data_IF_892030797616
#
_entry.id   IF_892030797616
#
_cell.length_a   1.000
_cell.length_b   1.000
_cell.length_c   1.000
_cell.angle_alpha   90.00
_cell.angle_beta   90.00
_cell.angle_gamma   90.00
#
_symmetry.space_group_name_H-M   'P 1'
#
loop_
_entity.id
_entity.type
_entity.pdbx_description
1 polymer ?
#
# COMPACT_ATOMS: atom_id res chain seq x y z
N UNK A 1 17.25 29.77 60.64
CA UNK A 1 17.47 28.35 60.03
C UNK A 1 16.23 28.65 59.11
N UNK A 2 16.48 28.96 57.84
CA UNK A 2 15.77 29.21 56.62
C UNK A 2 14.78 27.72 56.41
N UNK A 3 13.70 27.63 55.92
CA UNK A 3 13.13 26.54 55.66
C UNK A 3 12.80 27.03 53.84
N UNK A 4 13.69 26.31 53.15
CA UNK A 4 13.67 26.42 51.82
C UNK A 4 12.55 25.11 51.32
N UNK A 5 11.52 25.68 50.72
CA UNK A 5 10.30 25.09 50.16
C UNK A 5 10.84 24.40 48.91
N UNK A 6 11.12 23.19 48.84
CA UNK A 6 11.26 22.67 47.32
C UNK A 6 9.66 22.44 46.80
N UNK A 7 9.16 23.65 46.10
CA UNK A 7 8.19 22.86 44.84
C UNK A 7 8.66 21.66 43.75
N UNK A 8 8.35 20.59 43.91
CA UNK A 8 8.38 19.84 43.04
C UNK A 8 7.32 20.26 41.70
N UNK A 9 7.79 20.87 41.00
CA UNK A 9 7.81 20.70 39.80
C UNK A 9 6.98 19.43 38.87
N UNK A 10 5.40 18.97 38.65
CA UNK A 10 5.17 17.89 38.23
C UNK A 10 5.42 17.90 36.54
N UNK A 11 6.46 17.88 35.81
CA UNK A 11 6.51 17.60 34.02
C UNK A 11 5.53 16.66 34.11
N UNK A 12 4.16 17.54 33.91
CA UNK A 12 3.29 17.10 32.60
C UNK A 12 3.78 16.77 31.64
N UNK A 13 4.50 15.77 31.21
CA UNK A 13 5.01 15.66 29.73
C UNK A 13 3.83 15.64 28.50
N UNK A 14 3.15 16.84 27.82
CA UNK A 14 2.40 16.86 26.81
C UNK A 14 2.81 15.98 26.15
N UNK A 15 1.62 15.14 25.73
CA UNK A 15 2.11 14.19 24.59
C UNK A 15 1.97 15.35 23.47
N UNK A 16 2.54 14.95 21.93
CA UNK A 16 2.28 16.42 21.02
C UNK A 16 1.19 16.28 20.37
N UNK A 17 0.53 17.06 19.68
CA UNK A 17 -0.42 16.65 18.87
C UNK A 17 -0.29 16.01 17.80
N UNK A 18 0.88 15.70 17.33
CA UNK A 18 1.44 14.63 16.76
C UNK A 18 1.36 13.29 16.75
N UNK A 19 2.15 12.94 18.45
CA UNK A 19 1.59 12.06 19.09
C UNK A 19 0.31 11.25 19.29
N UNK A 20 -0.69 12.18 19.27
CA UNK A 20 -2.16 12.09 19.31
C UNK A 20 -2.75 11.21 18.20
N UNK A 21 -2.22 11.75 16.95
CA UNK A 21 -3.08 11.54 15.35
C UNK A 21 -2.06 9.95 14.77
N UNK A 22 -0.46 10.34 15.00
CA UNK A 22 0.20 9.31 14.55
C UNK A 22 1.05 8.21 15.88
N UNK A 23 0.26 7.14 16.50
CA UNK A 23 0.91 6.09 17.11
C UNK A 23 2.24 5.87 16.40
N UNK A 24 2.81 5.38 17.90
CA UNK A 24 4.46 4.88 17.89
C UNK A 24 4.70 3.72 16.71
N UNK A 25 3.06 3.09 17.26
CA UNK A 25 3.33 1.77 16.41
C UNK A 25 3.19 1.50 15.04
N UNK A 26 2.46 2.58 14.46
CA UNK A 26 2.11 2.88 12.79
C UNK A 26 3.22 3.83 12.46
N UNK A 27 4.35 4.47 13.12
CA UNK A 27 5.70 5.40 12.67
C UNK A 27 6.95 5.18 12.37
N UNK A 28 7.00 3.84 14.08
CA UNK A 28 8.58 3.70 14.70
C UNK A 28 8.55 2.41 14.33
N UNK A 29 9.94 1.61 13.42
CA UNK A 29 10.01 0.74 13.32
C UNK A 29 11.53 0.20 12.88
N UNK A 30 11.58 -1.20 13.83
CA UNK A 30 12.75 -1.72 13.25
C UNK A 30 13.01 -3.06 12.32
N UNK A 31 13.92 -2.96 11.48
CA UNK A 31 14.03 -4.27 10.36
C UNK A 31 14.23 -4.90 11.28
N UNK A 32 13.23 -5.98 10.44
CA UNK A 32 14.14 -7.57 10.65
C UNK A 32 15.50 -7.89 10.45
N UNK A 33 16.59 -8.32 11.25
CA UNK A 33 17.67 -8.15 11.08
C UNK A 33 17.87 -9.33 10.02
N UNK A 34 17.13 -10.66 9.55
CA UNK A 34 17.66 -10.98 8.84
C UNK A 34 16.94 -10.90 7.04
N UNK A 35 16.52 -9.82 7.17
CA UNK A 35 15.98 -9.24 5.47
C UNK A 35 17.09 -9.14 4.47
N UNK A 36 16.60 -9.32 3.09
CA UNK A 36 14.77 -9.73 2.74
C UNK A 36 14.23 -11.47 2.82
N UNK A 37 12.78 -11.45 3.76
CA UNK A 37 12.15 -12.57 2.98
C UNK A 37 11.75 -12.99 2.29
N UNK A 38 11.79 -11.96 1.18
CA UNK A 38 11.08 -12.65 -0.25
C UNK A 38 12.28 -11.85 -1.54
N UNK A 39 12.28 -12.08 -2.21
CA UNK A 39 12.90 -11.60 -3.46
C UNK A 39 12.48 -12.26 -5.21
N UNK A 40 12.93 -11.55 -6.10
CA UNK A 40 13.10 -12.19 -7.08
C UNK A 40 13.97 -13.06 -7.30
N UNK A 41 14.07 -14.19 -8.44
CA UNK A 41 14.91 -15.54 -8.51
C UNK A 41 16.84 -15.08 -8.50
N UNK A 42 16.74 -13.81 -9.09
CA UNK A 42 18.09 -13.68 -10.02
C UNK A 42 18.81 -14.75 -10.98
N UNK A 43 17.52 -15.36 -11.32
CA UNK A 43 18.02 -16.85 -12.40
C UNK A 43 16.98 -16.00 -13.70
N UNK A 44 17.41 -17.06 -14.60
CA UNK A 44 16.37 -17.19 -15.97
C UNK A 44 15.36 -18.04 -15.61
N UNK A 45 14.04 -17.09 -15.36
CA UNK A 45 13.02 -17.32 -14.82
C UNK A 45 11.65 -15.76 -14.89
N UNK A 46 10.48 -16.53 -15.40
CA UNK A 46 9.84 -15.31 -15.10
C UNK A 46 9.70 -14.57 -14.16
N UNK A 47 9.84 -14.62 -12.95
CA UNK A 47 10.18 -13.35 -11.84
C UNK A 47 11.59 -13.68 -11.33
N UNK A 48 12.70 -13.72 -12.60
CA UNK A 48 13.63 -12.76 -12.09
C UNK A 48 13.87 -11.85 -10.82
N UNK A 49 13.35 -10.88 -11.65
CA UNK A 49 12.90 -9.99 -10.58
C UNK A 49 11.44 -9.41 -9.85
N UNK A 50 11.14 -8.80 -8.51
CA UNK A 50 10.12 -8.52 -8.56
C UNK A 50 9.47 -7.04 -8.26
N UNK A 51 8.77 -6.74 -8.87
CA UNK A 51 8.13 -5.15 -8.78
C UNK A 51 7.57 -4.72 -7.41
N UNK A 52 7.45 -3.47 -7.39
CA UNK A 52 6.28 -2.92 -6.77
C UNK A 52 4.92 -3.13 -6.87
N UNK A 53 4.06 -3.32 -6.37
CA UNK A 53 3.53 -3.34 -4.93
C UNK A 53 2.77 -4.49 -5.43
N UNK A 54 3.46 -5.71 -4.99
CA UNK A 54 2.61 -6.87 -4.31
C UNK A 54 1.65 -6.97 -3.40
N UNK A 55 0.70 -7.74 -2.90
CA UNK A 55 -0.22 -7.39 -1.43
C UNK A 55 0.29 -8.66 -0.81
N UNK A 56 0.19 -8.74 0.52
CA UNK A 56 0.06 -9.37 1.60
C UNK A 56 -0.94 -9.40 2.49
N UNK A 57 -1.60 -10.80 2.59
CA UNK A 57 -3.32 -11.04 3.17
C UNK A 57 -2.57 -12.22 4.08
N UNK A 58 -3.20 -11.90 5.75
CA UNK A 58 -3.14 -12.89 6.77
C UNK A 58 -4.48 -13.41 6.98
N UNK A 59 -5.19 -14.97 6.73
CA UNK A 59 -6.10 -15.80 6.85
C UNK A 59 -5.99 -16.89 7.61
N UNK A 60 -6.39 -16.40 8.74
CA UNK A 60 -5.73 -17.51 10.01
C UNK A 60 -4.97 -17.46 10.39
N UNK A 61 -4.14 -18.97 10.22
CA UNK A 61 -2.72 -19.13 10.57
C UNK A 61 -1.79 -18.94 9.49
N UNK A 62 -2.46 -18.67 8.04
CA UNK A 62 -1.80 -18.50 6.74
C UNK A 62 -1.44 -17.23 6.31
N UNK A 63 -0.35 -17.04 5.60
CA UNK A 63 -0.15 -16.02 5.45
C UNK A 63 0.33 -16.53 3.94
N UNK A 64 -0.49 -15.11 2.74
CA UNK A 64 -0.92 -15.28 1.41
C UNK A 64 -0.15 -14.36 0.53
N UNK A 65 0.65 -14.18 -0.67
CA UNK A 65 1.41 -13.25 -1.19
C UNK A 65 0.72 -13.45 -2.76
N UNK A 66 0.72 -12.11 -3.04
CA UNK A 66 0.55 -11.96 -4.39
C UNK A 66 1.91 -11.29 -4.68
N UNK A 67 2.33 -11.10 -5.70
CA UNK A 67 3.46 -10.59 -6.01
C UNK A 67 3.64 -10.35 -8.02
N UNK A 68 4.55 -9.37 -8.48
CA UNK A 68 4.91 -8.87 -9.46
C UNK A 68 5.94 -9.39 -9.94
N UNK A 69 5.97 -10.37 -11.08
CA UNK A 69 7.65 -10.76 -11.07
C UNK A 69 7.84 -10.30 -12.87
N UNK A 70 8.77 -10.30 -12.92
CA UNK A 70 9.41 -9.85 -14.42
C UNK A 70 10.81 -10.35 -14.41
N UNK A 71 11.56 -10.26 -15.69
CA UNK A 71 12.56 -10.35 -16.69
C UNK A 71 13.07 -8.71 -16.74
N UNK A 72 14.41 -8.67 -16.36
CA UNK A 72 15.11 -7.68 -16.84
C UNK A 72 15.21 -7.47 -18.31
N UNK A 73 15.15 -8.47 -19.26
CA UNK A 73 15.72 -8.56 -20.60
C UNK A 73 14.42 -9.40 -21.24
N UNK A 74 14.56 -9.21 -22.88
CA UNK A 74 13.25 -10.35 -23.06
C UNK A 74 12.16 -9.43 -22.90
N UNK A 75 10.86 -10.58 -22.65
CA UNK A 75 9.69 -10.41 -22.26
C UNK A 75 9.56 -9.66 -20.78
N UNK A 76 9.61 -8.30 -20.74
CA UNK A 76 9.04 -7.52 -19.79
C UNK A 76 8.24 -7.16 -19.12
N UNK A 77 7.12 -8.04 -19.71
CA UNK A 77 5.42 -8.19 -18.48
C UNK A 77 5.70 -8.13 -17.58
N UNK A 78 4.67 -8.10 -16.88
CA UNK A 78 4.81 -7.93 -15.55
C UNK A 78 3.60 -9.20 -15.07
N UNK A 79 3.97 -10.51 -14.74
CA UNK A 79 2.90 -11.52 -14.56
C UNK A 79 2.71 -11.83 -12.84
N UNK A 80 1.63 -12.07 -12.93
CA UNK A 80 1.18 -12.15 -11.44
C UNK A 80 1.71 -13.70 -10.42
N UNK A 81 2.50 -13.64 -9.63
CA UNK A 81 2.85 -14.83 -8.84
C UNK A 81 1.75 -15.08 -7.47
N UNK A 82 2.08 -16.55 -6.76
CA UNK A 82 1.85 -16.51 -5.67
C UNK A 82 2.98 -17.02 -4.58
N UNK A 83 3.09 -16.89 -3.46
CA UNK A 83 3.68 -17.21 -2.43
C UNK A 83 2.66 -17.14 -1.16
N UNK A 84 3.03 -18.26 -0.43
CA UNK A 84 2.19 -18.45 1.01
C UNK A 84 3.82 -18.95 1.99
N UNK A 85 3.36 -18.42 3.23
CA UNK A 85 4.20 -18.27 4.74
C UNK A 85 3.42 -18.65 5.55
N UNK A 86 3.95 -20.03 6.33
CA UNK A 86 3.05 -20.01 8.03
C UNK A 86 3.56 -19.20 8.96
N UNK A 87 4.14 -18.10 8.63
CA UNK A 87 4.88 -17.28 9.45
C UNK A 87 5.36 -15.89 9.31
N UNK A 88 4.78 -15.87 7.62
CA UNK A 88 5.17 -14.25 7.57
C UNK A 88 6.59 -13.81 7.34
N UNK A 89 7.22 -15.12 7.46
CA UNK A 89 9.08 -14.72 7.18
C UNK A 89 9.57 -16.24 6.51
N UNK A 90 8.78 -17.40 6.15
CA UNK A 90 9.42 -18.08 5.27
C UNK A 90 8.90 -18.20 4.10
N UNK A 91 8.79 -17.72 2.76
CA UNK A 91 8.04 -17.88 1.81
C UNK A 91 8.32 -19.13 0.97
N UNK A 92 6.82 -19.77 0.56
CA UNK A 92 6.85 -20.71 -0.58
C UNK A 92 6.13 -20.54 -1.58
N UNK A 93 6.96 -20.05 -2.80
CA UNK A 93 6.29 -19.82 -4.17
C UNK A 93 5.56 -21.22 -4.58
N UNK A 94 4.54 -20.95 -5.19
CA UNK A 94 3.57 -21.87 -5.96
C UNK A 94 4.02 -22.70 -7.12
N UNK A 95 4.30 -24.09 -6.82
CA UNK A 95 4.34 -24.61 -7.86
C UNK A 95 4.14 -24.36 -9.41
N UNK A 96 2.89 -23.69 -9.75
CA UNK A 96 2.32 -23.37 -11.27
C UNK A 96 2.58 -21.88 -11.04
N UNK A 97 3.70 -21.17 -11.10
CA UNK A 97 3.94 -19.38 -10.65
C UNK A 97 4.50 -19.69 -12.34
N UNK A 98 3.95 -18.69 -12.81
CA UNK A 98 3.04 -17.56 -12.44
C UNK A 98 1.69 -17.90 -12.28
N UNK A 99 0.37 -17.59 -11.91
CA UNK A 99 -0.65 -18.19 -11.42
C UNK A 99 -1.31 -16.77 -12.16
N UNK A 100 -1.21 -16.20 -13.15
CA UNK A 100 -1.71 -15.24 -13.60
C UNK A 100 -1.00 -14.58 -14.68
N UNK A 101 -1.04 -15.23 -16.33
CA UNK A 101 0.03 -14.95 -17.44
C UNK A 101 -0.85 -14.20 -18.57
N UNK A 102 -1.67 -13.96 -18.17
CA UNK A 102 -2.89 -13.73 -19.70
C UNK A 102 -2.52 -11.95 -19.58
N UNK A 103 -2.45 -11.19 -18.97
CA UNK A 103 -2.33 -9.72 -19.24
C UNK A 103 -0.99 -8.85 -18.33
N UNK A 104 -0.78 -7.50 -17.98
CA UNK A 104 -0.08 -7.20 -17.48
C UNK A 104 -0.62 -6.88 -16.06
N UNK A 105 -0.05 -7.16 -14.53
CA UNK A 105 -0.57 -7.28 -13.54
C UNK A 105 0.78 -6.58 -12.55
N UNK A 106 0.64 -5.15 -11.98
CA UNK A 106 1.58 -4.70 -11.16
C UNK A 106 0.60 -3.59 -10.13
N UNK A 107 1.49 -3.19 -8.94
CA UNK A 107 1.01 -2.05 -7.92
C UNK A 107 -0.23 -2.87 -7.57
N UNK A 108 -0.76 -3.92 -7.07
CA UNK A 108 -2.05 -4.74 -6.70
C UNK A 108 -2.41 -4.78 -5.31
N UNK A 109 -3.41 -4.72 -4.66
CA UNK A 109 -4.17 -5.01 -3.99
C UNK A 109 -4.97 -6.16 -3.85
N UNK A 110 -4.99 -7.26 -2.80
CA UNK A 110 -6.15 -7.88 -2.40
C UNK A 110 -7.07 -7.55 -1.43
N UNK A 111 -8.26 -7.81 -1.39
CA UNK A 111 -9.40 -7.75 -0.59
C UNK A 111 -10.21 -9.04 -0.37
N UNK A 112 -10.87 -9.16 0.42
CA UNK A 112 -11.70 -10.22 0.49
C UNK A 112 -12.93 -9.79 1.08
N UNK A 113 -14.54 -10.21 0.12
CA UNK A 113 -15.52 -10.08 0.60
C UNK A 113 -16.44 -11.26 0.47
N UNK A 114 -16.97 -11.87 1.45
CA UNK A 114 -17.14 -13.69 1.48
C UNK A 114 -16.52 -14.46 1.35
N UNK A 115 -16.72 -15.12 0.10
CA UNK A 115 -15.80 -16.17 -0.48
C UNK A 115 -15.17 -15.78 -1.89
N UNK A 116 -14.82 -14.37 -2.36
CA UNK A 116 -14.76 -14.04 -3.33
C UNK A 116 -13.34 -12.85 -2.59
N UNK A 117 -12.58 -13.58 -3.52
CA UNK A 117 -11.20 -12.60 -3.78
C UNK A 117 -11.48 -11.16 -4.43
N UNK A 118 -11.01 -9.86 -4.43
CA UNK A 118 -10.97 -9.05 -5.89
C UNK A 118 -9.70 -8.44 -5.49
N UNK A 119 -8.90 -8.68 -6.59
CA UNK A 119 -7.95 -8.00 -7.06
C UNK A 119 -8.03 -6.50 -7.86
N UNK A 120 -7.60 -5.40 -7.21
CA UNK A 120 -7.35 -4.12 -8.04
C UNK A 120 -5.56 -4.10 -8.27
N UNK A 121 -5.28 -3.88 -9.76
CA UNK A 121 -3.86 -3.77 -10.08
C UNK A 121 -3.91 -2.88 -11.21
N UNK A 122 -2.77 -2.03 -11.20
CA UNK A 122 -2.06 -2.05 -12.86
C UNK A 122 -2.03 -2.77 -14.11
N UNK A 123 -2.75 -2.22 -15.14
CA UNK A 123 -2.50 -2.98 -16.42
C UNK A 123 -1.90 -2.28 -17.18
N UNK A 124 -1.79 -2.57 -18.44
CA UNK A 124 -0.44 -1.96 -19.44
C UNK A 124 -1.28 -0.89 -19.65
N UNK A 125 -0.22 0.32 -19.71
CA UNK A 125 0.06 1.61 -20.02
C UNK A 125 -0.88 2.58 -18.53
N UNK A 126 -0.62 1.61 -17.39
CA UNK A 126 -0.87 2.22 -15.89
C UNK A 126 -2.41 2.41 -16.36
N UNK A 127 -3.03 1.58 -16.43
CA UNK A 127 -4.48 1.33 -16.20
C UNK A 127 -4.89 0.46 -15.52
N UNK A 128 -5.70 1.10 -14.41
CA UNK A 128 -6.48 0.11 -13.56
C UNK A 128 -7.04 -0.99 -14.01
N UNK A 129 -7.36 -2.18 -13.79
CA UNK A 129 -8.59 -2.97 -13.38
C UNK A 129 -8.49 -3.79 -12.48
N UNK A 130 -9.34 -4.58 -12.52
CA UNK A 130 -10.04 -5.68 -11.58
C UNK A 130 -10.37 -7.23 -11.98
N UNK A 131 -9.66 -7.88 -11.11
CA UNK A 131 -9.70 -9.50 -11.29
C UNK A 131 -10.45 -9.62 -10.25
N UNK A 132 -11.14 -11.36 -10.21
CA UNK A 132 -11.96 -11.70 -9.41
C UNK A 132 -11.55 -13.13 -8.64
N UNK A 133 -11.43 -14.15 -7.39
CA UNK A 133 -10.99 -15.09 -7.79
C UNK A 133 -11.82 -15.89 -6.09
N UNK A 134 -11.96 -17.28 -6.54
CA UNK A 134 -12.37 -17.88 -5.40
C UNK A 134 -11.55 -18.66 -4.75
N UNK A 135 -10.62 -18.75 -5.16
CA UNK A 135 -9.33 -19.69 -4.13
C UNK A 135 -7.88 -18.40 -4.03
N UNK A 136 -7.76 -17.87 -4.58
CA UNK A 136 -6.60 -16.81 -4.85
C UNK A 136 -5.54 -17.15 -5.91
N UNK A 137 -6.13 -18.01 -6.40
CA UNK A 137 -5.05 -18.60 -7.70
C UNK A 137 -5.48 -18.51 -8.75
N UNK A 138 -6.49 -18.81 -9.31
CA UNK A 138 -7.31 -18.83 -10.58
C UNK A 138 -7.68 -17.43 -10.58
N UNK A 139 -7.67 -16.32 -11.36
CA UNK A 139 -8.22 -15.48 -11.65
C UNK A 139 -9.29 -15.54 -12.85
N UNK A 140 -9.91 -14.86 -12.62
CA UNK A 140 -11.20 -14.02 -13.74
C UNK A 140 -11.13 -12.47 -13.53
N UNK A 141 -9.75 -11.90 -14.84
CA UNK A 141 -9.97 -10.52 -15.24
C UNK A 141 -11.28 -10.34 -15.65
N UNK A 142 -11.82 -8.91 -14.85
CA UNK A 142 -12.99 -8.14 -15.48
C UNK A 142 -12.53 -7.00 -16.30
N UNK A 143 -11.72 -6.57 -16.56
CA UNK A 143 -10.90 -5.62 -17.27
C UNK A 143 -10.68 -4.14 -16.69
N UNK A 144 -10.33 -3.19 -17.22
CA UNK A 144 -9.93 -2.10 -16.89
C UNK A 144 -11.39 -1.03 -16.17
N UNK A 145 -11.12 -1.07 -15.06
CA UNK A 145 -12.56 0.25 -14.10
C UNK A 145 -12.78 1.28 -15.26
N UNK A 146 -13.88 1.47 -15.04
CA UNK A 146 -14.61 2.58 -15.93
C UNK A 146 -14.96 3.52 -14.59
N UNK A 147 -13.67 4.23 -14.31
CA UNK A 147 -13.64 5.88 -13.65
C UNK A 147 -14.18 7.09 -14.12
N UNK A 148 -14.74 7.49 -13.39
CA UNK A 148 -15.48 8.80 -14.59
C UNK A 148 -15.38 10.78 -12.84
N UNK A 149 -15.46 10.91 -13.77
CA UNK A 149 -15.63 12.75 -12.39
C UNK A 149 -16.97 12.74 -11.81
N UNK A 150 -16.82 13.86 -11.15
CA UNK A 150 -17.95 14.21 -10.44
C UNK A 150 -19.66 14.17 -11.22
N UNK A 151 -19.27 14.94 -12.09
CA UNK A 151 -19.80 15.04 -13.19
C UNK A 151 -20.58 13.80 -13.93
N UNK A 152 -19.94 12.50 -13.43
CA UNK A 152 -20.32 11.31 -14.45
C UNK A 152 -19.99 11.27 -15.50
N UNK A 153 -18.86 12.12 -15.90
CA UNK A 153 -18.39 12.04 -17.78
C UNK A 153 -16.87 10.84 -17.36
N UNK A 154 -16.48 10.03 -18.43
CA UNK A 154 -15.35 9.19 -17.96
C UNK A 154 -14.09 10.13 -17.95
N UNK A 155 -13.47 10.06 -17.17
CA UNK A 155 -11.94 10.03 -16.97
C UNK A 155 -11.22 11.00 -18.28
N UNK A 156 -10.44 11.81 -18.50
CA UNK A 156 -9.39 12.13 -19.78
C UNK A 156 -8.61 10.97 -20.08
N UNK A 157 -8.48 10.74 -20.90
CA UNK A 157 -6.95 10.04 -21.53
C UNK A 157 -5.99 9.75 -20.46
N UNK A 158 -5.30 8.93 -19.85
CA UNK A 158 -3.97 8.73 -19.12
C UNK A 158 -3.78 8.16 -18.49
N UNK A 159 -2.88 7.72 -17.77
CA UNK A 159 -3.12 6.83 -16.60
C UNK A 159 -3.70 7.61 -15.72
N UNK A 160 -4.35 5.87 -14.57
CA UNK A 160 -4.88 5.98 -13.52
C UNK A 160 -4.77 4.82 -13.11
N UNK A 161 -3.36 4.40 -12.11
CA UNK A 161 -2.87 3.17 -11.58
C UNK A 161 -3.26 3.20 -10.45
N UNK A 162 -2.21 2.21 -9.39
CA UNK A 162 -2.08 2.32 -8.20
C UNK A 162 -3.43 1.85 -7.48
N UNK A 163 -4.24 1.12 -7.71
CA UNK A 163 -5.66 0.94 -7.43
C UNK A 163 -5.66 0.89 -5.91
N UNK A 164 -6.06 1.32 -5.17
CA UNK A 164 -6.15 0.55 -3.64
C UNK A 164 -7.87 1.36 -3.11
N UNK A 165 -8.29 -0.46 -2.76
CA UNK A 165 -9.40 -0.71 -2.26
C UNK A 165 -9.80 -0.47 -0.71
N UNK A 166 -11.38 0.30 -0.11
CA UNK A 166 -11.68 -0.33 1.33
C UNK A 166 -12.96 0.06 1.17
N UNK A 167 -13.55 -0.76 1.66
CA UNK A 167 -15.18 -1.06 2.36
C UNK A 167 -15.69 -1.07 2.62
N UNK A 168 -16.22 -0.40 2.76
CA UNK A 168 -17.66 -0.07 3.74
C UNK A 168 -19.16 -0.22 3.72
N UNK A 169 -19.69 -1.88 4.36
CA UNK A 169 -20.90 -2.10 3.95
C UNK A 169 -20.76 -2.38 2.55
N UNK A 170 -21.60 -1.94 1.82
CA UNK A 170 -22.29 -1.89 0.44
C UNK A 170 -21.13 -0.91 -0.81
N UNK A 171 -20.77 -0.03 0.13
CA UNK A 171 -20.09 1.13 -0.58
C UNK A 171 -18.51 0.61 -0.56
N UNK A 172 -18.37 0.42 -1.69
CA UNK A 172 -16.94 0.29 -2.38
C UNK A 172 -16.11 2.14 -2.27
N UNK A 173 -14.83 2.01 -2.15
CA UNK A 173 -14.10 3.49 -2.25
C UNK A 173 -13.03 2.61 -3.09
N UNK A 174 -12.42 3.71 -3.50
CA UNK A 174 -11.29 3.04 -4.77
C UNK A 174 -10.30 4.46 -4.77
N UNK A 175 -9.11 4.28 -3.99
CA UNK A 175 -8.23 4.98 -4.18
C UNK A 175 -7.14 4.96 -5.57
N UNK A 176 -6.82 6.05 -6.44
CA UNK A 176 -6.36 5.80 -7.54
C UNK A 176 -4.80 7.11 -7.79
N UNK A 177 -4.30 6.53 -7.82
CA UNK A 177 -2.89 7.75 -8.88
C UNK A 177 -3.33 8.69 -10.12
N UNK A 178 -2.85 9.55 -10.37
CA UNK A 178 -3.00 10.07 -11.59
C UNK A 178 -1.52 10.80 -12.36
N UNK A 179 -0.64 9.66 -12.94
CA UNK A 179 0.46 10.51 -13.44
C UNK A 179 1.26 10.49 -12.19
N UNK A 180 0.87 9.73 -10.87
CA UNK A 180 1.37 9.96 -9.69
C UNK A 180 1.35 11.56 -8.97
N UNK A 181 0.83 12.34 -9.91
CA UNK A 181 0.63 13.67 -9.57
C UNK A 181 -0.66 13.81 -8.32
N UNK A 182 -0.66 12.99 -7.35
CA UNK A 182 -1.83 12.75 -6.82
C UNK A 182 -2.31 11.44 -6.51
N UNK A 183 -3.24 11.66 -5.52
CA UNK A 183 -4.09 10.15 -4.85
C UNK A 183 -5.47 10.71 -5.22
N UNK A 184 -6.64 10.25 -5.98
CA UNK A 184 -8.27 10.50 -6.20
C UNK A 184 -8.83 9.39 -5.53
N UNK A 185 -9.87 10.10 -4.83
CA UNK A 185 -11.16 8.98 -4.61
C UNK A 185 -12.24 8.65 -5.56
N UNK A 186 -12.83 7.21 -5.42
CA UNK A 186 -13.67 7.29 -6.59
C UNK A 186 -14.87 6.40 -5.71
N UNK A 187 -15.55 6.09 -5.59
CA UNK A 187 -17.30 5.23 -4.92
C UNK A 187 -17.53 4.73 -5.50
N UNK A 188 -18.07 3.62 -6.13
CA UNK A 188 -18.82 2.44 -6.70
C UNK A 188 -20.06 1.62 -5.57
N UNK A 189 -21.03 1.13 -5.85
CA UNK A 189 -21.83 0.34 -4.99
C UNK A 189 -22.02 -0.78 -6.07
N UNK A 190 -22.03 -0.99 -7.30
CA UNK A 190 -21.90 -1.77 -8.28
C UNK A 190 -20.83 -2.67 -8.59
N UNK A 191 -19.66 -2.25 -8.02
CA UNK A 191 -18.28 -2.20 -8.58
C UNK A 191 -17.90 -2.48 -10.34
N UNK A 192 -18.75 -1.57 -10.94
CA UNK A 192 -18.65 -1.68 -12.38
C UNK A 192 -18.22 -0.22 -12.83
N UNK A 193 -18.97 1.29 -12.22
CA UNK A 193 -18.56 2.41 -12.44
C UNK A 193 -18.47 3.11 -11.39
N UNK A 194 -17.50 3.69 -11.20
CA UNK A 194 -16.45 4.11 -10.20
C UNK A 194 -16.57 5.99 -10.49
N UNK A 195 -17.11 6.73 -9.65
CA UNK A 195 -17.29 7.83 -9.72
C UNK A 195 -16.71 8.77 -8.70
N UNK A 196 -15.74 9.60 -9.03
CA UNK A 196 -15.25 11.19 -7.74
C UNK A 196 -15.89 11.02 -6.97
N UNK A 197 -15.41 11.11 -5.78
CA UNK A 197 -16.00 11.72 -4.13
C UNK A 197 -15.41 13.99 -5.04
N UNK A 198 -14.38 14.18 -5.07
CA UNK A 198 -13.94 15.13 -5.88
C UNK A 198 -12.95 14.61 -6.98
N UNK A 199 -12.91 15.88 -7.42
CA UNK A 199 -11.97 15.91 -9.02
C UNK A 199 -10.56 16.58 -8.76
N UNK A 200 -10.42 17.17 -7.22
CA UNK A 200 -9.22 17.20 -6.78
C UNK A 200 -8.74 16.39 -6.29
N UNK A 201 -7.31 15.52 -5.88
CA UNK A 201 -6.95 15.20 -4.93
C UNK A 201 -7.02 14.94 -3.57
N UNK A 202 -7.78 13.67 -2.89
CA UNK A 202 -7.69 13.81 -1.35
C UNK A 202 -6.14 13.39 -0.90
N UNK A 203 -5.01 13.61 -1.49
CA UNK A 203 -3.90 13.53 -0.86
C UNK A 203 -3.26 13.69 -1.87
N UNK A 204 -2.66 15.70 -2.21
CA UNK A 204 -1.99 16.08 -3.03
C UNK A 204 -0.62 15.69 -2.98
N UNK A 205 0.42 16.15 -4.02
CA UNK A 205 1.92 15.69 -3.52
C UNK A 205 2.54 17.18 -3.01
N UNK A 206 3.73 16.96 -2.40
CA UNK A 206 3.84 18.26 -1.29
C UNK A 206 2.70 18.42 -0.48
N UNK A 207 2.84 19.60 0.38
CA UNK A 207 4.37 20.46 0.13
C UNK A 207 5.30 20.37 0.53
N UNK A 208 5.52 18.82 1.39
CA UNK A 208 6.98 18.78 1.52
C UNK A 208 8.03 18.28 0.87
N UNK A 209 9.09 17.90 1.06
CA UNK A 209 9.88 17.94 -0.07
C UNK A 209 10.02 16.44 -0.37
N UNK A 210 9.84 15.36 0.95
CA UNK A 210 10.06 13.81 0.24
C UNK A 210 9.11 13.23 -0.97
N UNK A 211 7.72 14.12 -0.82
CA UNK A 211 6.56 13.35 -1.70
C UNK A 211 6.17 14.68 -2.97
N UNK A 212 7.22 15.92 -3.06
CA UNK A 212 6.78 16.69 -3.92
C UNK A 212 6.54 16.46 -5.62
N UNK A 213 7.07 15.06 -5.87
CA UNK A 213 6.81 14.71 -7.49
C UNK A 213 6.28 13.47 -7.34
N UNK A 214 6.26 12.74 -6.88
CA UNK A 214 5.13 11.84 -6.76
C UNK A 214 4.68 11.06 -5.52
N UNK A 215 3.37 10.70 -5.49
CA UNK A 215 2.12 9.99 -4.76
C UNK A 215 1.77 8.67 -5.03
N UNK A 216 1.61 7.54 -4.79
CA UNK A 216 0.53 6.29 -4.60
C UNK A 216 0.37 5.57 -3.57
N UNK A 217 -1.01 5.62 -3.40
CA UNK A 217 -1.68 4.67 -2.44
C UNK A 217 -1.45 3.32 -2.49
N UNK A 218 -1.06 2.78 -1.16
CA UNK A 218 -0.74 1.33 -1.12
C UNK A 218 -1.92 0.64 -0.03
N UNK A 219 -2.04 1.22 0.87
CA UNK A 219 -3.48 0.54 1.37
C UNK A 219 -4.02 1.07 2.28
N UNK A 220 -5.24 1.30 2.79
CA UNK A 220 -5.94 2.13 3.92
C UNK A 220 -5.95 0.95 4.97
N UNK A 221 -5.64 1.49 6.12
CA UNK A 221 -6.51 0.65 7.25
C UNK A 221 -7.39 1.08 8.25
N UNK A 222 -7.93 0.83 9.15
CA UNK A 222 -9.01 1.66 10.11
C UNK A 222 -8.25 1.30 11.34
N UNK A 223 -7.73 1.62 12.39
CA UNK A 223 -6.56 1.69 13.58
C UNK A 223 -7.13 2.66 14.40
N UNK A 224 -7.62 2.27 15.66
CA UNK A 224 -8.25 3.39 16.55
C UNK A 224 -8.90 4.51 16.60
N UNK A 225 -9.84 3.86 15.39
CA UNK A 225 -11.14 5.33 15.52
C UNK A 225 -10.66 6.01 14.54
N UNK A 226 -9.99 5.79 13.59
CA UNK A 226 -9.09 6.72 12.63
C UNK A 226 -8.58 5.99 10.83
N UNK A 227 -8.47 6.15 9.89
CA UNK A 227 -8.27 5.75 8.82
C UNK A 227 -6.68 6.23 8.87
N UNK A 228 -5.72 5.41 8.33
CA UNK A 228 -4.49 5.45 8.14
C UNK A 228 -4.16 4.73 6.53
N UNK A 229 -3.23 5.88 5.43
CA UNK A 229 -3.03 5.75 4.43
C UNK A 229 -1.85 5.30 4.45
N UNK A 230 -1.35 4.28 4.22
CA UNK A 230 0.31 3.84 3.89
C UNK A 230 0.52 4.21 2.84
N UNK A 231 1.22 4.84 1.97
CA UNK A 231 1.53 5.65 0.79
C UNK A 231 3.04 5.69 0.45
N UNK A 232 3.78 5.22 -0.76
CA UNK A 232 4.83 5.65 -1.36
C UNK A 232 5.13 6.85 -2.30
N UNK A 233 5.94 7.32 -2.30
CA UNK A 233 6.28 8.55 -2.66
C UNK A 233 7.92 8.88 -3.25
N UNK A 234 8.21 9.84 -4.00
CA UNK A 234 9.30 9.92 -4.89
C UNK A 234 9.53 11.73 -4.45
N UNK A 235 10.48 12.26 -4.68
CA UNK A 235 10.90 13.71 -4.85
C UNK A 235 11.69 13.84 -6.14
N UNK A 236 12.03 13.53 -6.67
CA UNK A 236 12.53 13.53 -8.22
C UNK A 236 11.43 13.29 -9.43
N UNK A 237 11.44 14.52 -10.15
CA UNK A 237 10.26 14.75 -11.01
C UNK A 237 10.44 13.66 -12.48
N UNK A 238 11.46 12.85 -12.43
CA UNK A 238 11.74 11.77 -13.43
C UNK A 238 11.55 10.83 -12.82
N UNK A 239 11.29 9.91 -11.25
CA UNK A 239 11.27 8.86 -10.51
C UNK A 239 12.57 8.29 -10.01
N UNK A 240 13.72 8.67 -10.68
CA UNK A 240 15.49 8.78 -10.43
C UNK A 240 15.53 8.14 -9.03
N UNK A 241 14.98 9.09 -8.00
CA UNK A 241 15.36 9.21 -7.04
C UNK A 241 14.89 7.98 -6.01
N UNK A 242 15.50 7.68 -4.77
CA UNK A 242 14.35 6.36 -4.17
C UNK A 242 13.25 6.44 -3.51
N UNK A 243 12.60 5.84 -3.79
CA UNK A 243 11.02 5.62 -3.59
C UNK A 243 10.84 5.48 -1.70
N UNK A 244 9.91 6.06 -1.19
CA UNK A 244 10.14 6.13 0.06
C UNK A 244 8.70 5.60 0.84
N UNK A 245 8.54 4.71 1.57
CA UNK A 245 7.13 4.57 2.48
C UNK A 245 6.99 5.99 3.35
N UNK A 246 5.51 6.12 3.39
CA UNK A 246 4.91 7.04 4.06
C UNK A 246 3.67 6.89 4.72
N UNK A 247 3.37 8.12 5.80
CA UNK A 247 1.62 7.80 6.06
C UNK A 247 0.89 8.88 6.14
N UNK A 248 0.13 8.86 6.32
CA UNK A 248 -1.53 10.03 6.78
C UNK A 248 -2.22 9.32 7.04
N UNK A 249 -2.98 10.48 8.12
CA UNK A 249 -4.24 9.89 8.68
C UNK A 249 -5.05 10.70 7.99
N UNK A 250 -6.41 10.31 8.21
CA UNK A 250 -7.69 10.68 8.06
C UNK A 250 -9.01 10.29 9.01
N UNK A 251 -10.08 11.28 9.14
CA UNK A 251 -11.25 10.53 9.75
C UNK A 251 -12.71 10.25 8.74
N UNK A 252 -12.10 10.91 7.34
CA UNK A 252 -13.36 10.50 6.94
C UNK A 252 -13.07 10.30 5.10
N UNK A 253 -11.87 9.77 5.26
CA UNK A 253 -11.26 9.33 3.97
C UNK A 253 -11.28 10.78 2.49
N UNK A 254 -11.60 11.93 2.69
CA UNK A 254 -11.40 12.38 1.99
C UNK A 254 -9.98 13.50 2.45
N UNK A 255 -10.01 13.86 3.69
CA UNK A 255 -9.38 14.91 4.11
C UNK A 255 -7.86 14.11 5.09
N UNK A 256 -7.06 14.55 4.64
CA UNK A 256 -6.08 13.79 4.70
C UNK A 256 -5.10 14.64 5.64
N UNK A 257 -4.30 14.18 6.93
CA UNK A 257 -3.22 14.72 6.88
C UNK A 257 -1.81 14.08 6.72
N UNK A 258 -0.92 14.56 6.45
CA UNK A 258 0.59 13.74 6.25
C UNK A 258 1.17 13.78 7.74
N UNK A 259 1.93 12.52 7.72
CA UNK A 259 3.12 12.22 8.98
C UNK A 259 3.57 13.27 8.94
N UNK A 260 4.20 14.51 9.52
CA UNK A 260 5.30 15.24 9.83
C UNK A 260 6.79 14.65 9.51
N UNK A 261 7.02 13.29 10.39
CA UNK A 261 8.52 13.27 10.06
C UNK A 261 8.40 12.03 9.10
N UNK A 262 7.41 11.99 8.05
CA UNK A 262 7.97 11.29 7.22
C UNK A 262 8.95 11.74 6.00
N UNK A 263 9.40 10.62 5.48
CA UNK A 263 9.24 9.02 5.24
C UNK A 263 9.30 8.39 6.62
N UNK A 264 8.28 7.35 6.86
CA UNK A 264 8.62 6.19 7.89
C UNK A 264 9.60 5.20 7.40
N UNK A 265 9.89 4.83 5.93
CA UNK A 265 10.95 3.94 5.52
C UNK A 265 11.44 4.55 4.57
N UNK A 266 12.76 4.42 4.82
CA UNK A 266 13.94 5.14 3.21
C UNK A 266 14.13 3.74 2.69
N UNK A 267 15.51 4.12 1.74
CA UNK A 267 16.42 3.61 1.09
C UNK A 267 15.74 2.80 -0.24
N UNK A 268 14.90 2.95 -0.55
CA UNK A 268 14.16 3.06 -1.45
C UNK A 268 13.25 1.72 -1.27
N UNK A 269 12.81 1.37 0.28
CA UNK A 269 12.08 0.09 0.96
C UNK A 269 10.56 0.55 1.15
N UNK A 270 10.09 0.84 -0.56
CA UNK A 270 8.79 1.44 -0.79
C UNK A 270 7.58 0.66 -0.37
N UNK A 271 6.27 1.15 -0.88
CA UNK A 271 5.51 0.03 -1.52
C UNK A 271 5.00 -0.51 -0.36
N UNK A 272 4.70 0.34 1.26
CA UNK A 272 4.55 -0.16 2.35
C UNK A 272 3.02 -1.15 2.67
N UNK A 273 3.15 -2.17 3.55
CA UNK A 273 1.63 -3.00 3.65
C UNK A 273 1.89 -3.20 5.35
N UNK A 274 0.81 -3.17 5.57
CA UNK A 274 0.72 -3.36 7.03
C UNK A 274 -0.11 -4.75 7.16
N UNK A 275 -0.25 -5.54 7.96
CA UNK A 275 -0.54 -6.70 8.55
C UNK A 275 -0.38 -7.45 9.73
N UNK A 276 -1.93 -7.57 10.00
CA UNK A 276 -2.02 -8.08 11.41
C UNK A 276 -1.61 -9.76 11.87
N UNK A 277 -0.14 -9.64 12.29
CA UNK A 277 0.14 -11.13 12.89
C UNK A 277 -0.91 -11.70 14.23
N UNK A 278 -1.86 -10.97 14.70
CA UNK A 278 -2.78 -11.63 15.76
C UNK A 278 -1.98 -10.82 17.11
N UNK A 279 -1.15 -10.32 17.33
CA UNK A 279 0.07 -9.48 18.20
C UNK A 279 -0.05 -8.00 17.96
N UNK A 280 0.41 -7.88 16.91
CA UNK A 280 0.83 -6.55 16.80
C UNK A 280 0.52 -6.38 14.96
N UNK A 281 0.48 -5.29 14.51
CA UNK A 281 1.04 -4.50 12.90
C UNK A 281 2.25 -4.71 12.95
N UNK A 282 2.38 -5.81 11.57
CA UNK A 282 3.77 -5.48 10.99
C UNK A 282 3.93 -4.67 9.87
N UNK A 283 4.76 -4.56 9.53
CA UNK A 283 4.70 -3.66 8.29
C UNK A 283 5.34 -4.45 7.32
N UNK A 284 5.12 -4.77 6.16
CA UNK A 284 5.86 -4.94 5.19
C UNK A 284 6.65 -4.31 4.08
N UNK A 285 7.80 -3.69 3.18
CA UNK A 285 7.74 -2.92 2.36
C UNK A 285 8.10 -4.21 0.95
N UNK A 286 7.24 -4.19 -0.01
CA UNK A 286 7.25 -4.59 -1.61
C UNK A 286 8.44 -4.34 -2.73
N UNK A 287 9.28 -3.34 -2.51
CA UNK A 287 10.31 -3.18 -3.36
C UNK A 287 11.30 -2.72 -2.75
N UNK A 288 12.88 -3.08 -3.30
CA UNK A 288 12.28 -3.97 -4.61
C UNK A 288 12.83 -5.96 -4.19
N UNK A 289 12.65 -5.76 -2.88
CA UNK A 289 12.36 -7.45 -2.30
C UNK A 289 11.42 -7.15 -1.11
N UNK A 290 10.95 -8.17 -0.44
CA UNK A 290 9.76 -8.05 0.81
C UNK A 290 10.77 -7.93 1.77
N UNK A 291 10.79 -6.80 2.89
CA UNK A 291 11.56 -6.65 3.36
C UNK A 291 10.54 -6.94 4.89
N UNK A 292 10.64 -7.25 6.24
CA UNK A 292 10.02 -6.85 7.13
C UNK A 292 10.35 -5.84 8.50
N UNK A 293 9.76 -5.29 8.92
CA UNK A 293 9.54 -4.31 9.88
C UNK A 293 8.74 -4.84 11.23
N UNK A 294 8.98 -4.63 12.85
CA UNK A 294 8.78 -4.36 13.15
C UNK A 294 8.53 -3.34 14.25
N UNK A 295 7.06 -2.78 14.91
CA UNK A 295 6.56 -1.84 15.24
C UNK A 295 7.51 -1.86 16.62
N UNK A 296 8.32 -0.55 17.16
CA UNK A 296 8.37 -0.01 18.38
C UNK A 296 7.95 0.38 18.92
N UNK A 297 7.52 0.43 20.11
CA UNK A 297 6.47 0.80 21.17
C UNK A 297 7.09 0.73 22.07
N UNK A 298 7.25 2.84 21.82
CA UNK A 298 8.44 3.56 23.06
C UNK A 298 7.76 3.08 24.39
N UNK A 299 8.25 2.87 25.79
CA UNK A 299 7.76 2.74 26.86
C UNK A 299 7.56 3.52 27.94
#
# INVERSE_FOLDING_TARGET
MSVAILTTACIVSGCSKSDELFPSELVNFKAYDKNPVFAGTDEDTWDERIRERGYILREGNQWHMWYTGYRQTGDTTRYLGYASSPDGLNWTRHPDNPIFDESWVEDMQVVKQGDTYYMVAEGLNDIAHMMTSHDGIHWNDLGNLDIRYTNGQPLSAGAYGTPTLWIEGDVWNLFYEREDKGIWLARSADRKVWTNVQDDPVIACGPESYDKSAVALNQVIHYKGRYYGVYHANDDPDWKAPWTTCIAVSDDLIHWIKYPANPIIGNNFSSGIFVDDGRQLLLYTMHPSVRLFYPVVEK
#
